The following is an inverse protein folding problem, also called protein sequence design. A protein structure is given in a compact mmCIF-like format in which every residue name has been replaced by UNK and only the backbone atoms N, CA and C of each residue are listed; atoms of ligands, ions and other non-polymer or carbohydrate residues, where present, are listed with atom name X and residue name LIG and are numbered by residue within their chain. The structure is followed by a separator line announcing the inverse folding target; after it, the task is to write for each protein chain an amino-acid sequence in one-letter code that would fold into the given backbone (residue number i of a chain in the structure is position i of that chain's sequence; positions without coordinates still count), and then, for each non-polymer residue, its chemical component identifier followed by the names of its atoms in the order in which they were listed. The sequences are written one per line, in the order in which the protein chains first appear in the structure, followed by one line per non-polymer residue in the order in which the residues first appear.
data_IF_239411493745
#
_entry.id   IF_239411493745
#
_cell.length_a   1.000
_cell.length_b   1.000
_cell.length_c   1.000
_cell.angle_alpha   90.00
_cell.angle_beta   90.00
_cell.angle_gamma   90.00
#
_symmetry.space_group_name_H-M   'P 1'
#
loop_
_entity.id
_entity.type
_entity.pdbx_description
1 polymer ?
#
# COMPACT_ATOMS: atom_id res chain seq x y z
N UNK A 1 18.93 0.28 6.05
CA UNK A 1 18.56 0.98 4.71
C UNK A 1 19.93 1.68 3.70
N UNK A 2 20.96 1.49 4.49
CA UNK A 2 22.33 1.83 3.68
C UNK A 2 22.37 0.94 2.82
N UNK A 3 22.42 1.02 1.13
CA UNK A 3 22.96 0.34 0.28
C UNK A 3 21.34 -0.31 -0.49
N UNK A 4 20.49 0.12 -0.37
CA UNK A 4 19.11 -0.07 -0.69
C UNK A 4 18.61 0.98 -1.82
N UNK A 5 18.06 0.68 -3.50
CA UNK A 5 17.20 1.44 -3.95
C UNK A 5 15.99 1.86 -3.64
N UNK A 6 15.14 0.84 -3.39
CA UNK A 6 13.83 1.30 -3.01
C UNK A 6 13.46 0.36 -1.81
N UNK A 7 12.77 1.05 -0.91
CA UNK A 7 12.22 0.76 0.48
C UNK A 7 10.47 0.02 0.12
N UNK A 8 10.12 -0.82 0.43
CA UNK A 8 9.14 -1.45 0.29
C UNK A 8 8.22 -1.48 1.48
N UNK A 9 7.43 -0.97 2.31
CA UNK A 9 6.54 -1.00 3.78
C UNK A 9 5.52 -1.92 3.36
N UNK A 10 5.89 -3.39 3.63
CA UNK A 10 4.31 -4.72 4.01
C UNK A 10 4.43 -4.72 5.24
N UNK A 11 4.94 -4.35 6.24
CA UNK A 11 4.62 -4.57 7.61
C UNK A 11 3.23 -4.53 8.37
N UNK A 12 2.82 -5.06 8.82
CA UNK A 12 1.43 -4.44 9.64
C UNK A 12 1.31 -5.71 10.83
N UNK A 13 0.63 -5.11 11.74
CA UNK A 13 -0.18 -5.99 13.34
C UNK A 13 -0.88 -6.91 13.08
N UNK A 14 -1.67 -7.39 11.96
CA UNK A 14 -2.45 -8.67 11.28
C UNK A 14 -2.96 -8.28 12.40
N UNK A 15 -3.59 -7.57 12.81
CA UNK A 15 -4.83 -7.94 13.81
C UNK A 15 -4.62 -7.97 15.01
N UNK A 16 -3.20 -8.53 15.35
CA UNK A 16 -2.45 -8.56 17.17
C UNK A 16 -2.89 -7.22 17.94
N UNK A 17 -4.00 -6.30 17.70
CA UNK A 17 -4.53 -5.77 18.89
C UNK A 17 -4.35 -4.31 18.01
N UNK A 18 -4.94 -3.12 19.16
CA UNK A 18 -4.86 -1.83 18.82
C UNK A 18 -3.35 -1.56 18.85
N UNK A 19 -2.65 -1.92 20.53
CA UNK A 19 -1.11 -1.26 20.78
C UNK A 19 -0.47 -1.56 19.53
N UNK A 20 -0.30 -3.26 19.18
CA UNK A 20 0.80 -3.37 18.46
C UNK A 20 0.39 -2.93 16.70
N UNK A 21 -0.97 -2.59 16.25
CA UNK A 21 -1.28 -1.72 15.26
C UNK A 21 -0.60 -0.37 15.12
N UNK A 22 -1.04 0.68 16.55
CA UNK A 22 -0.18 1.82 16.61
C UNK A 22 1.26 1.81 16.63
N UNK A 23 1.73 0.76 17.01
CA UNK A 23 3.36 0.66 16.97
C UNK A 23 3.74 0.00 15.69
N UNK A 24 3.18 -0.51 14.88
CA UNK A 24 3.45 -1.59 13.53
C UNK A 24 2.98 -0.21 12.61
N UNK A 25 2.21 -0.02 12.32
CA UNK A 25 1.62 0.28 10.71
C UNK A 25 1.54 1.74 11.32
N UNK A 26 1.63 2.05 12.30
CA UNK A 26 1.89 3.74 12.62
C UNK A 26 3.10 4.16 12.62
N UNK A 27 3.89 3.84 14.19
CA UNK A 27 5.37 4.39 14.86
C UNK A 27 6.18 3.95 13.62
N UNK A 28 5.99 2.39 13.28
CA UNK A 28 6.66 1.68 12.36
C UNK A 28 6.81 2.29 11.29
N UNK A 29 5.83 2.52 10.20
CA UNK A 29 6.53 3.31 9.74
C UNK A 29 6.82 4.72 9.78
N UNK A 30 6.69 5.56 10.27
CA UNK A 30 6.82 6.98 10.34
C UNK A 30 8.59 6.89 10.90
N UNK A 31 9.13 5.82 11.64
CA UNK A 31 10.54 5.47 11.94
C UNK A 31 11.11 4.88 10.19
N UNK A 32 10.41 4.24 9.59
CA UNK A 32 10.80 3.86 8.33
C UNK A 32 11.03 4.79 7.60
N UNK A 33 9.72 5.97 6.90
CA UNK A 33 9.93 7.07 6.47
C UNK A 33 11.30 7.91 6.60
N UNK A 34 11.59 7.82 8.44
CA UNK A 34 12.60 9.07 8.24
C UNK A 34 13.95 8.24 8.18
N UNK A 35 14.51 6.73 8.52
CA UNK A 35 15.21 6.20 8.32
C UNK A 35 15.80 6.02 6.66
N UNK A 36 14.51 6.04 5.64
CA UNK A 36 14.91 6.27 4.39
C UNK A 36 15.37 7.48 3.91
N UNK A 37 14.93 8.73 4.43
CA UNK A 37 15.43 9.78 4.08
C UNK A 37 16.88 9.94 4.40
N UNK A 38 17.13 9.83 6.22
CA UNK A 38 18.40 9.65 6.43
C UNK A 38 19.54 8.84 5.58
N UNK A 39 19.24 7.48 5.30
CA UNK A 39 19.69 6.96 4.34
C UNK A 39 19.76 7.23 2.88
N UNK A 40 18.84 8.53 2.57
CA UNK A 40 19.23 8.46 1.09
C UNK A 40 18.35 7.81 0.24
N UNK A 41 17.62 7.12 0.52
CA UNK A 41 16.88 5.93 -0.44
C UNK A 41 15.75 6.72 -0.80
N UNK A 42 15.30 7.26 -1.94
CA UNK A 42 14.23 8.04 -2.33
C UNK A 42 13.24 7.16 -2.62
N UNK A 43 13.27 6.40 -3.02
CA UNK A 43 11.92 5.52 -3.67
C UNK A 43 11.24 4.54 -2.60
N UNK A 44 10.13 4.87 -2.19
CA UNK A 44 9.41 4.31 -1.26
C UNK A 44 7.76 3.83 -1.15
N UNK A 45 7.56 2.47 -1.70
CA UNK A 45 6.52 1.88 -1.82
C UNK A 45 5.66 1.62 0.06
N UNK A 46 4.16 1.80 0.08
CA UNK A 46 3.27 1.88 1.07
C UNK A 46 2.59 0.84 0.94
N UNK A 47 1.99 -0.25 1.14
CA UNK A 47 0.71 -1.22 1.59
C UNK A 47 -0.03 -0.80 2.47
N UNK A 48 -1.30 -0.22 2.32
CA UNK A 48 -2.09 1.08 2.96
C UNK A 48 -3.45 -0.18 3.14
N UNK A 49 -4.75 0.70 3.24
CA UNK A 49 -5.97 0.13 3.19
C UNK A 49 -6.71 0.84 2.58
N UNK A 50 -7.60 0.00 1.48
CA UNK A 50 -9.01 0.95 0.82
C UNK A 50 -9.89 1.77 1.53
N UNK A 51 -10.38 2.83 1.40
CA UNK A 51 -11.34 3.78 2.25
C UNK A 51 -12.51 3.15 2.29
N UNK A 52 -12.97 2.15 1.71
CA UNK A 52 -14.32 1.29 1.30
C UNK A 52 -14.41 0.24 2.31
N UNK A 53 -13.30 0.26 2.95
CA UNK A 53 -13.21 -1.82 3.89
C UNK A 53 -14.25 -1.35 4.81
N UNK A 54 -14.83 -2.24 4.99
CA UNK A 54 -16.04 -2.51 5.95
C UNK A 54 -17.33 -1.22 5.99
N UNK A 55 -16.79 -0.06 4.90
CA UNK A 55 -17.83 0.89 4.81
C UNK A 55 -19.91 0.36 4.94
N UNK A 56 -20.01 1.14 5.88
CA UNK A 56 -21.45 1.15 6.19
C UNK A 56 -22.24 -0.73 6.84
N UNK A 57 -21.03 -1.22 7.16
CA UNK A 57 -20.90 -2.24 8.29
C UNK A 57 -20.96 -1.78 9.47
N UNK A 58 -21.41 -2.35 10.54
CA UNK A 58 -20.76 -2.30 12.01
C UNK A 58 -19.30 -2.71 11.99
N UNK A 59 -18.46 -1.59 12.71
CA UNK A 59 -16.99 -2.30 12.60
C UNK A 59 -16.98 -2.25 14.35
N UNK A 60 -15.46 -3.08 14.45
CA UNK A 60 -15.59 -2.98 15.42
C UNK A 60 -13.73 -1.91 16.35
N UNK A 61 -13.83 -1.07 17.67
CA UNK A 61 -13.33 0.10 17.77
C UNK A 61 -11.56 -0.65 17.30
N UNK A 62 -10.95 -1.71 17.40
CA UNK A 62 -10.27 -2.47 17.18
C UNK A 62 -9.43 -1.94 15.17
N UNK A 63 -11.04 -2.38 14.48
CA UNK A 63 -10.90 -2.03 13.07
C UNK A 63 -10.88 -0.49 12.97
N UNK A 64 -11.76 0.06 13.37
CA UNK A 64 -11.71 1.70 13.41
C UNK A 64 -10.07 2.48 13.50
N UNK A 65 -9.69 1.89 15.04
CA UNK A 65 -8.42 2.29 15.30
C UNK A 65 -7.20 1.81 13.87
N UNK A 66 -7.46 0.74 13.17
CA UNK A 66 -6.51 0.32 12.03
C UNK A 66 -6.77 1.83 11.13
N UNK A 67 -7.93 1.68 10.94
CA UNK A 67 -8.27 2.37 9.14
C UNK A 67 -7.63 4.18 9.28
N UNK A 68 -8.00 4.46 11.10
CA UNK A 68 -7.37 5.47 11.06
C UNK A 68 -6.16 5.77 11.28
N UNK A 69 -4.93 4.86 11.91
CA UNK A 69 -3.68 4.26 12.04
C UNK A 69 -3.20 4.18 10.21
N UNK A 70 -4.11 4.06 9.79
CA UNK A 70 -3.22 3.24 8.08
C UNK A 70 -3.59 4.79 7.04
N UNK A 71 -4.70 5.55 7.60
CA UNK A 71 -5.16 6.79 7.09
C UNK A 71 -3.49 7.85 7.53
N UNK A 72 -3.28 7.62 8.95
CA UNK A 72 -2.21 8.92 9.66
C UNK A 72 -0.92 8.04 8.58
N UNK A 73 -0.64 6.89 8.35
CA UNK A 73 0.65 6.49 7.69
C UNK A 73 0.44 6.75 6.01
N UNK A 74 -0.61 7.21 5.92
CA UNK A 74 -0.49 7.50 4.14
C UNK A 74 -0.49 8.99 3.97
N UNK A 75 -0.99 9.49 5.18
CA UNK A 75 -0.60 11.05 5.72
C UNK A 75 1.03 11.55 5.51
N UNK A 76 1.83 10.61 6.39
CA UNK A 76 3.41 10.50 7.06
C UNK A 76 3.99 10.66 5.56
N UNK A 77 3.79 9.80 4.84
CA UNK A 77 4.11 9.51 3.75
C UNK A 77 4.09 10.39 3.15
N UNK A 78 2.99 10.74 2.47
CA UNK A 78 2.98 11.52 1.25
C UNK A 78 3.31 13.12 1.77
N UNK A 79 3.56 13.50 2.91
CA UNK A 79 4.01 14.72 3.32
C UNK A 79 5.38 14.72 3.23
N UNK A 80 5.95 13.65 3.25
CA UNK A 80 7.45 13.52 3.01
C UNK A 80 8.21 14.10 1.61
N UNK A 81 9.26 14.48 1.29
CA UNK A 81 10.29 14.46 0.47
C UNK A 81 10.17 13.28 -0.96
N UNK A 82 10.20 12.33 0.07
CA UNK A 82 10.46 10.82 -0.66
C UNK A 82 9.26 10.97 -2.14
N UNK A 83 10.47 9.66 -3.13
CA UNK A 83 9.49 9.67 -4.40
C UNK A 83 8.43 8.09 -3.81
N UNK A 84 7.19 8.58 -3.86
CA UNK A 84 6.27 7.51 -2.55
C UNK A 84 5.30 6.95 -3.53
N UNK A 85 4.69 5.91 -3.64
CA UNK A 85 3.82 5.36 -4.13
C UNK A 85 2.92 4.42 -2.86
N UNK A 86 1.66 4.65 -2.85
CA UNK A 86 0.88 4.25 -1.76
C UNK A 86 -0.16 3.31 -2.15
N UNK A 87 -0.40 2.04 -2.26
CA UNK A 87 -0.90 1.18 -2.85
C UNK A 87 -2.49 0.84 -2.06
N UNK A 88 -3.02 1.06 -2.16
CA UNK A 88 -4.34 0.47 -1.34
C UNK A 88 -5.44 -0.65 -1.79
N UNK A 89 -5.01 -1.90 -1.58
CA UNK A 89 -5.50 -2.86 -2.12
C UNK A 89 -6.81 -3.20 -1.35
N UNK A 90 -7.59 -4.07 -1.96
CA UNK A 90 -9.05 -4.49 -1.41
C UNK A 90 -8.77 -5.35 -0.44
N UNK A 91 -10.10 -7.02 0.27
CA UNK A 91 -9.38 -7.33 1.37
C UNK A 91 -8.57 -8.85 0.82
N UNK A 92 -7.43 -8.89 1.69
CA UNK A 92 -6.37 -9.38 0.81
C UNK A 92 -7.30 -11.05 0.97
N UNK A 93 -6.69 -11.79 0.43
CA UNK A 93 -7.30 -13.69 0.40
C UNK A 93 -5.89 -13.69 -0.23
N UNK A 94 -6.12 -15.64 1.00
CA UNK A 94 -5.08 -16.41 0.12
C UNK A 94 -5.15 -17.19 -0.22
N UNK A 95 -6.11 -17.12 -1.74
CA UNK A 95 -6.38 -18.11 -3.19
C UNK A 95 -5.32 -17.37 -3.77
N UNK A 96 -4.66 -18.26 -4.60
CA UNK A 96 -3.56 -18.20 -5.67
C UNK A 96 -4.37 -16.97 -6.90
N UNK A 97 -2.61 -15.91 -6.69
CA UNK A 97 -2.91 -15.01 -7.47
C UNK A 97 -3.40 -15.34 -9.13
N UNK A 98 -4.27 -14.65 -9.92
CA UNK A 98 -4.30 -14.66 -11.08
C UNK A 98 -3.79 -13.98 -12.53
N UNK A 99 -2.51 -12.77 -12.03
CA UNK A 99 -1.93 -12.20 -12.17
C UNK A 99 -2.32 -11.35 -13.32
N UNK A 100 -4.05 -10.74 -12.90
CA UNK A 100 -4.88 -10.08 -13.49
C UNK A 100 -5.30 -9.43 -12.47
N UNK A 101 -5.47 -7.95 -11.97
CA UNK A 101 -5.78 -6.77 -11.79
C UNK A 101 -6.71 -5.87 -12.43
N UNK A 102 -7.53 -4.99 -11.35
CA UNK A 102 -7.63 -3.43 -11.56
C UNK A 102 -7.49 -2.63 -10.68
N UNK A 103 -6.64 -1.71 -11.56
CA UNK A 103 -5.55 -0.69 -10.69
C UNK A 103 -6.29 0.88 -10.37
N UNK A 104 -6.27 1.58 -10.45
CA UNK A 104 -6.60 3.30 -10.59
C UNK A 104 -6.63 4.06 -9.45
N UNK A 105 -7.01 5.13 -9.59
CA UNK A 105 -7.35 6.13 -8.52
C UNK A 105 -8.40 6.32 -7.25
N UNK A 106 -9.31 5.56 -8.17
CA UNK A 106 -10.66 5.80 -7.42
C UNK A 106 -11.01 4.14 -8.51
N UNK A 107 -11.63 3.09 -7.64
CA UNK A 107 -12.18 2.11 -8.55
C UNK A 107 -12.70 1.66 -7.35
N UNK A 108 -13.70 0.18 -7.87
CA UNK A 108 -14.74 -0.27 -7.41
C UNK A 108 -13.98 -1.19 -5.66
N UNK A 109 -14.66 -0.99 -4.91
CA UNK A 109 -13.73 -2.19 -3.58
C UNK A 109 -14.02 -3.66 -4.16
N UNK A 110 -13.19 -4.58 -3.74
CA UNK A 110 -13.48 -6.35 -3.39
C UNK A 110 -12.24 -6.72 -3.46
N UNK A 111 -12.18 -7.73 -3.05
CA UNK A 111 -10.87 -8.58 -3.19
C UNK A 111 -9.75 -8.65 -4.17
N UNK A 112 -8.82 -9.14 -3.72
CA UNK A 112 -7.46 -9.07 -3.85
C UNK A 112 -6.29 -10.22 -3.61
N UNK A 113 -6.25 -11.36 -4.01
CA UNK A 113 -5.09 -12.06 -3.83
C UNK A 113 -4.02 -11.65 -3.40
N UNK A 114 -3.13 -11.88 -2.27
CA UNK A 114 -1.86 -11.66 -1.36
C UNK A 114 -0.77 -11.88 -2.73
N UNK A 115 -0.85 -12.64 -3.81
CA UNK A 115 0.13 -12.84 -4.43
C UNK A 115 0.20 -11.81 -5.39
N UNK A 116 -1.16 -11.37 -6.11
CA UNK A 116 -1.53 -10.34 -7.56
C UNK A 116 -0.82 -8.79 -6.52
N UNK A 117 -0.94 -8.56 -5.27
CA UNK A 117 -0.62 -6.90 -4.87
C UNK A 117 0.83 -7.55 -4.67
N UNK A 118 1.46 -8.54 -4.12
CA UNK A 118 3.14 -8.90 -4.33
C UNK A 118 4.08 -8.63 -5.98
N UNK A 119 3.00 -9.44 -6.58
CA UNK A 119 3.35 -9.09 -7.91
C UNK A 119 3.44 -7.63 -8.43
N UNK A 120 2.22 -7.01 -8.24
CA UNK A 120 1.95 -5.59 -8.69
C UNK A 120 2.98 -4.48 -7.86
N UNK A 121 3.73 -4.70 -6.78
CA UNK A 121 4.33 -4.39 -6.54
C UNK A 121 5.85 -4.21 -6.70
N UNK A 122 5.93 -5.82 -6.92
CA UNK A 122 7.09 -6.22 -8.15
C UNK A 122 7.12 -5.36 -9.04
N UNK A 123 6.33 -5.23 -9.78
CA UNK A 123 6.09 -4.42 -11.12
C UNK A 123 6.36 -3.20 -10.72
N UNK A 124 6.21 -2.40 -9.95
CA UNK A 124 6.28 -1.27 -9.61
C UNK A 124 7.62 -0.43 -9.01
N UNK A 125 7.91 -1.58 -8.87
CA UNK A 125 9.63 -0.83 -8.84
C UNK A 125 10.53 -0.52 -9.72
N UNK A 126 10.23 -1.26 -10.90
CA UNK A 126 11.11 -1.06 -12.02
C UNK A 126 9.84 0.35 -12.91
N UNK A 127 9.47 0.90 -12.50
CA UNK A 127 8.24 2.11 -13.10
C UNK A 127 8.95 3.07 -12.35
N UNK A 128 9.76 4.05 -12.19
CA UNK A 128 10.60 5.28 -11.64
C UNK A 128 8.97 6.26 -11.94
N UNK A 129 8.75 6.16 -13.18
CA UNK A 129 7.41 7.20 -13.69
C UNK A 129 6.36 7.46 -12.88
N UNK A 130 5.90 6.50 -11.96
CA UNK A 130 5.08 6.52 -11.10
C UNK A 130 5.39 6.93 -9.68
N UNK A 131 4.92 8.14 -9.84
CA UNK A 131 5.29 8.72 -8.44
C UNK A 131 4.55 9.41 -7.81
N UNK A 132 4.62 9.78 -6.43
CA UNK A 132 3.60 10.25 -5.83
C UNK A 132 2.16 10.02 -5.77
N UNK A 133 1.79 8.86 -6.18
CA UNK A 133 0.61 8.34 -6.48
C UNK A 133 0.17 7.29 -5.32
N UNK A 134 -1.39 7.70 -5.04
CA UNK A 134 -2.14 6.44 -4.45
C UNK A 134 -3.13 5.68 -5.33
N UNK A 135 -2.63 4.80 -5.26
CA UNK A 135 -3.14 3.57 -5.98
C UNK A 135 -4.18 2.40 -5.62
N UNK A 136 -5.47 2.17 -5.77
CA UNK A 136 -6.49 1.14 -5.74
C UNK A 136 -6.23 -0.08 -6.39
N UNK A 137 -5.88 -0.97 -5.79
CA UNK A 137 -5.73 -2.27 -6.35
C UNK A 137 -6.81 -3.19 -6.10
N UNK A 138 -7.43 -4.01 -6.41
CA UNK A 138 -8.21 -5.31 -6.52
C UNK A 138 -8.18 -6.11 -7.37
N UNK A 139 -9.20 -7.55 -7.33
CA UNK A 139 -8.93 -8.25 -8.68
C UNK A 139 -10.09 -7.39 -9.64
N UNK A 140 -9.11 -8.40 -10.79
CA UNK A 140 -9.59 -7.59 -12.39
C UNK A 140 -9.47 -8.52 -13.89
N UNK A 141 -9.49 -8.20 -14.65
CA UNK A 141 -9.02 -8.30 -15.87
C UNK A 141 -7.94 -7.97 -16.50
N UNK A 142 -7.26 -7.05 -15.90
CA UNK A 142 -6.09 -6.75 -17.10
C UNK A 142 -4.59 -7.31 -16.19
N UNK A 143 -4.03 -7.81 -16.95
CA UNK A 143 -2.78 -8.53 -16.41
C UNK A 143 -1.55 -7.22 -15.85
N UNK A 144 -1.00 -8.01 -14.85
CA UNK A 144 -0.15 -6.93 -13.43
C UNK A 144 0.39 -6.17 -14.51
N UNK A 145 1.64 -6.15 -15.53
CA UNK A 145 2.07 -5.49 -15.89
C UNK A 145 1.50 -4.47 -16.92
N UNK A 146 0.40 -4.37 -17.69
CA UNK A 146 -0.50 -3.88 -18.43
C UNK A 146 -0.74 -2.72 -17.48
N UNK A 147 -1.77 -3.45 -16.37
CA UNK A 147 -2.37 -2.21 -15.50
C UNK A 147 -0.95 -1.31 -15.00
N UNK A 148 -0.02 -1.73 -14.41
CA UNK A 148 1.17 -0.85 -14.16
C UNK A 148 1.40 0.44 -15.10
N UNK A 149 1.91 -0.05 -16.67
CA UNK A 149 2.21 0.15 -17.71
C UNK A 149 1.12 1.77 -17.67
N UNK A 150 -0.20 1.53 -17.61
CA UNK A 150 -0.94 2.30 -17.87
C UNK A 150 -1.40 3.70 -16.91
N UNK A 151 -0.80 3.18 -15.43
CA UNK A 151 -0.42 4.61 -14.46
C UNK A 151 0.54 5.24 -14.85
N UNK A 152 1.57 5.20 -15.74
CA UNK A 152 2.44 5.89 -15.83
C UNK A 152 2.26 6.74 -17.00
N UNK A 153 1.46 7.44 -17.46
CA UNK A 153 0.90 8.09 -18.97
C UNK A 153 0.46 9.15 -19.07
N UNK A 154 0.95 10.38 -17.97
CA UNK A 154 0.37 11.28 -17.62
C UNK A 154 1.38 12.46 -17.61
#
# INVERSE_FOLDING_TARGET
MTGSDVVIFTAGAGGAGIELTNAIDGDGLKTSVAAAELAGVRRFLLVSAFPEAARGTDTSAGFENYMRVKKHADVCLASSELDWVILRPGTLVDSTGSGQVRAGLAIPYGDIPRDDVAAFLAALVDQPEISRQIIELTEGTTPVERAVKALGTH
#
